data_IF_948537361529
#
_entry.id   IF_948537361529
#
_cell.length_a   1.000
_cell.length_b   1.000
_cell.length_c   1.000
_cell.angle_alpha   90.00
_cell.angle_beta   90.00
_cell.angle_gamma   90.00
#
_symmetry.space_group_name_H-M   'P 1'
#
loop_
_entity.id
_entity.type
_entity.pdbx_description
1 polymer ?
#
# COMPACT_ATOMS: atom_id res chain seq x y z
N UNK A 1 -22.32 -5.13 -15.38
CA UNK A 1 -21.76 -5.41 -16.72
C UNK A 1 -20.10 -4.84 -16.51
N UNK A 2 -20.17 -3.48 -15.42
CA UNK A 2 -19.41 -2.95 -15.61
C UNK A 2 -17.73 -3.50 -14.09
N UNK A 3 -18.64 -4.74 -13.04
CA UNK A 3 -18.02 -5.21 -12.37
C UNK A 3 -17.46 -6.27 -13.00
N UNK A 4 -18.05 -7.02 -13.99
CA UNK A 4 -17.38 -8.01 -14.66
C UNK A 4 -16.23 -7.82 -14.93
N UNK A 5 -15.86 -6.62 -16.00
CA UNK A 5 -14.13 -6.29 -16.10
C UNK A 5 -13.38 -5.37 -15.08
N UNK A 6 -13.93 -4.96 -14.07
CA UNK A 6 -13.30 -4.31 -13.23
C UNK A 6 -12.57 -5.69 -12.35
N UNK A 7 -13.60 -6.42 -11.51
CA UNK A 7 -12.79 -7.63 -10.87
C UNK A 7 -11.48 -8.39 -11.64
N UNK A 8 -11.29 -8.82 -12.49
CA UNK A 8 -10.64 -9.32 -13.87
C UNK A 8 -9.69 -8.11 -13.64
N UNK A 9 -9.68 -7.33 -13.89
CA UNK A 9 -8.86 -5.89 -13.97
C UNK A 9 -7.89 -5.25 -12.74
N UNK A 10 -8.87 -6.03 -11.49
CA UNK A 10 -8.27 -5.40 -10.20
C UNK A 10 -7.24 -6.91 -9.70
N UNK A 11 -7.72 -7.77 -10.39
CA UNK A 11 -6.72 -9.35 -9.69
C UNK A 11 -5.46 -9.23 -10.66
N UNK A 12 -5.41 -8.79 -11.82
CA UNK A 12 -4.39 -8.56 -13.07
C UNK A 12 -3.62 -7.46 -11.95
N UNK A 13 -3.70 -6.27 -12.17
CA UNK A 13 -3.11 -5.23 -11.76
C UNK A 13 -2.97 -5.46 -10.06
N UNK A 14 -3.31 -6.18 -9.19
CA UNK A 14 -2.49 -6.92 -8.16
C UNK A 14 -1.23 -7.75 -8.29
N UNK A 15 -1.58 -8.48 -8.85
CA UNK A 15 -0.66 -9.26 -9.48
C UNK A 15 0.65 -8.75 -9.93
N UNK A 16 0.76 -7.74 -10.85
CA UNK A 16 1.27 -7.16 -11.58
C UNK A 16 1.98 -6.56 -10.88
N UNK A 17 1.18 -5.68 -9.78
CA UNK A 17 1.87 -4.53 -8.99
C UNK A 17 2.51 -5.31 -7.66
N UNK A 18 2.72 -6.84 -7.36
CA UNK A 18 3.23 -7.88 -6.33
C UNK A 18 4.22 -7.75 -6.80
N UNK A 19 4.36 -8.53 -8.26
CA UNK A 19 5.28 -8.88 -9.25
C UNK A 19 6.69 -7.83 -9.09
N UNK A 20 6.80 -6.55 -9.48
CA UNK A 20 6.96 -5.41 -9.42
C UNK A 20 7.58 -5.16 -7.75
N UNK A 21 6.69 -4.67 -6.90
CA UNK A 21 7.17 -4.62 -5.22
C UNK A 21 8.26 -5.71 -5.16
N UNK A 22 7.66 -7.03 -5.76
CA UNK A 22 8.72 -7.97 -4.99
C UNK A 22 10.16 -7.72 -5.63
N UNK A 23 10.35 -7.50 -6.77
CA UNK A 23 11.81 -7.21 -7.54
C UNK A 23 12.17 -5.95 -7.13
N UNK A 24 11.13 -4.63 -6.41
CA UNK A 24 11.70 -3.86 -6.10
C UNK A 24 12.39 -4.01 -4.20
N UNK A 25 11.60 -5.16 -3.58
CA UNK A 25 11.95 -5.31 -2.29
C UNK A 25 13.37 -6.12 -2.29
N UNK A 26 13.30 -6.87 -3.45
CA UNK A 26 14.59 -7.79 -3.52
C UNK A 26 15.77 -6.90 -3.43
N UNK A 27 15.57 -6.40 -4.78
CA UNK A 27 16.47 -4.75 -4.63
C UNK A 27 16.98 -4.00 -3.99
N UNK A 28 15.95 -3.88 -3.11
CA UNK A 28 16.47 -2.75 -1.86
C UNK A 28 15.80 -3.28 -0.50
N UNK A 29 16.02 -4.46 0.10
CA UNK A 29 15.77 -5.69 1.19
C UNK A 29 16.04 -4.26 2.30
N UNK A 30 14.95 -4.31 2.95
CA UNK A 30 14.48 -3.65 4.29
C UNK A 30 14.75 -1.54 4.13
N UNK A 31 14.45 -1.44 2.76
CA UNK A 31 14.63 0.14 2.86
C UNK A 31 13.53 1.05 3.03
N UNK A 32 13.94 2.04 4.09
CA UNK A 32 12.97 3.11 4.41
C UNK A 32 11.28 3.41 3.18
N UNK A 33 11.93 3.64 2.43
CA UNK A 33 10.75 3.84 0.98
C UNK A 33 9.73 2.97 0.88
N UNK A 34 10.35 1.59 1.21
CA UNK A 34 10.10 0.60 0.25
C UNK A 34 8.21 0.49 0.91
N UNK A 35 7.98 1.02 1.94
CA UNK A 35 6.66 0.70 2.31
C UNK A 35 5.95 2.23 1.26
N UNK A 36 6.10 2.90 1.21
CA UNK A 36 5.86 4.37 0.37
C UNK A 36 5.67 4.18 -0.73
N UNK A 37 6.82 3.12 -1.68
CA UNK A 37 6.45 2.65 -2.49
C UNK A 37 5.53 1.65 -3.01
N UNK A 38 5.41 0.94 -2.07
CA UNK A 38 4.21 -0.20 -2.01
C UNK A 38 2.44 0.43 -2.03
N UNK A 39 2.52 1.46 -1.08
CA UNK A 39 1.69 2.15 -0.83
C UNK A 39 1.38 2.70 -1.75
N UNK A 40 2.52 3.81 -2.65
CA UNK A 40 1.68 4.35 -3.69
C UNK A 40 1.13 3.45 -5.15
N UNK A 41 1.94 2.42 -4.85
CA UNK A 41 1.55 1.72 -6.20
C UNK A 41 -0.33 0.81 -6.30
N UNK A 42 -0.14 0.81 -4.45
CA UNK A 42 -1.52 0.20 -4.27
C UNK A 42 -2.39 0.95 -4.43
N UNK A 43 -2.38 2.64 -4.03
CA UNK A 43 -3.53 3.67 -4.32
C UNK A 43 -3.39 3.37 -5.86
N UNK A 44 -3.21 3.20 -6.55
CA UNK A 44 -3.63 2.79 -8.16
C UNK A 44 -4.93 2.37 -8.08
N UNK A 45 -4.57 1.11 -7.49
CA UNK A 45 -5.71 0.01 -7.52
C UNK A 45 -6.92 0.82 -7.48
N UNK A 46 -6.87 1.74 -6.89
CA UNK A 46 -8.32 2.75 -6.28
C UNK A 46 -8.77 3.34 -7.74
N UNK A 47 -8.08 3.93 -8.71
CA UNK A 47 -8.39 3.91 -10.10
C UNK A 47 -9.46 2.91 -10.80
N UNK A 48 -8.49 1.94 -11.11
CA UNK A 48 -9.42 0.83 -11.30
C UNK A 48 -10.51 0.45 -10.26
N UNK A 49 -10.89 0.63 -9.05
CA UNK A 49 -12.05 0.28 -8.52
C UNK A 49 -12.71 1.70 -9.19
N UNK A 50 -12.72 2.72 -9.56
CA UNK A 50 -13.23 3.71 -10.17
C UNK A 50 -13.84 4.67 -8.20
N UNK A 51 -12.91 4.30 -7.69
CA UNK A 51 -12.63 5.21 -6.21
C UNK A 51 -11.21 6.82 -6.68
N UNK A 52 -12.32 7.64 -5.73
CA UNK A 52 -11.10 8.61 -5.81
C UNK A 52 -10.97 9.41 -4.71
N UNK A 53 -9.83 9.36 -4.07
CA UNK A 53 -9.08 9.34 -2.97
C UNK A 53 -8.41 10.90 -3.13
N UNK A 54 -9.04 11.59 -2.06
CA UNK A 54 -9.07 13.15 -1.15
C UNK A 54 -7.93 13.00 0.15
N UNK A 55 -6.51 13.54 -0.01
CA UNK A 55 -6.22 13.44 0.68
C UNK A 55 -5.82 14.98 1.54
N UNK A 56 -7.15 15.66 3.19
CA UNK A 56 -6.17 16.87 3.10
C UNK A 56 -5.52 16.12 4.57
N UNK A 57 -4.42 17.36 4.14
CA UNK A 57 -3.12 17.14 5.18
C UNK A 57 -3.37 18.35 6.23
N UNK A 58 -3.35 18.62 7.50
CA UNK A 58 -2.56 19.44 8.47
C UNK A 58 -2.15 19.88 7.82
N UNK A 59 -1.34 21.76 7.67
CA UNK A 59 -0.32 22.01 7.78
C UNK A 59 0.66 21.76 8.68
N UNK A 60 0.62 21.53 9.66
CA UNK A 60 1.22 21.52 11.03
C UNK A 60 1.85 19.81 10.94
N UNK A 61 1.41 18.91 9.76
CA UNK A 61 2.62 17.96 10.09
C UNK A 61 3.40 17.80 8.73
N UNK A 62 4.43 17.78 9.05
CA UNK A 62 6.09 18.09 8.14
C UNK A 62 6.37 16.51 7.62
N UNK A 63 7.39 16.75 7.01
CA UNK A 63 7.56 15.68 6.34
C UNK A 63 8.56 15.65 7.25
N UNK A 64 9.42 13.97 7.34
CA UNK A 64 10.96 13.98 8.37
C UNK A 64 10.84 14.19 9.72
N UNK A 65 9.77 14.39 10.09
CA UNK A 65 9.54 14.33 11.29
C UNK A 65 9.18 13.32 12.00
N UNK A 66 9.48 12.75 13.09
CA UNK A 66 8.87 11.25 13.99
C UNK A 66 7.67 11.54 14.39
N UNK A 67 6.50 10.69 13.67
CA UNK A 67 5.11 10.72 14.09
C UNK A 67 4.68 9.21 14.03
N UNK A 68 4.06 8.78 15.14
CA UNK A 68 2.64 7.43 15.19
C UNK A 68 1.82 7.95 14.18
N UNK A 69 1.13 7.17 13.72
CA UNK A 69 0.01 7.09 12.84
C UNK A 69 -0.94 6.36 13.46
N UNK A 70 -2.00 6.63 13.51
CA UNK A 70 -3.15 6.00 13.78
C UNK A 70 -4.01 6.29 13.74
N UNK A 71 -5.03 4.81 12.64
CA UNK A 71 -6.04 5.48 11.72
C UNK A 71 -7.11 4.35 11.91
N UNK A 72 -8.57 4.69 12.00
CA UNK A 72 -9.72 3.83 12.19
C UNK A 72 -9.37 3.11 10.86
N UNK A 73 -9.50 1.64 11.06
CA UNK A 73 -9.90 0.32 10.11
C UNK A 73 -11.27 -0.45 9.86
N UNK A 74 -12.03 0.21 8.61
CA UNK A 74 -13.27 -0.30 8.92
C UNK A 74 -13.48 -1.30 7.86
N UNK A 75 -13.03 -1.51 6.62
CA UNK A 75 -13.08 -2.32 6.16
C UNK A 75 -11.46 -2.79 4.79
N UNK A 76 -11.93 -3.55 4.05
CA UNK A 76 -10.77 -4.01 2.96
C UNK A 76 -9.87 -2.65 2.16
N UNK A 77 -11.25 -1.44 1.97
CA UNK A 77 -10.36 -0.62 1.13
C UNK A 77 -9.79 1.01 1.49
N UNK A 78 -9.55 0.46 2.86
CA UNK A 78 -8.59 1.48 3.98
C UNK A 78 -7.76 1.05 3.79
N UNK A 79 -7.21 -0.28 3.30
CA UNK A 79 -5.47 -0.87 2.73
C UNK A 79 -5.17 0.25 1.59
N UNK A 80 -5.96 0.38 1.03
CA UNK A 80 -5.49 1.45 -0.40
C UNK A 80 -5.53 3.04 0.14
N UNK A 81 -6.59 3.48 0.91
CA UNK A 81 -6.76 5.12 1.54
C UNK A 81 -5.56 5.38 2.25
N UNK A 82 -4.93 4.23 2.84
CA UNK A 82 -4.15 4.07 4.26
C UNK A 82 -3.18 4.24 3.43
N UNK A 83 -2.99 3.39 2.53
CA UNK A 83 -1.20 3.10 1.14
C UNK A 83 -1.22 4.62 1.28
N UNK A 84 -2.50 5.28 0.14
CA UNK A 84 -2.04 6.16 -0.87
C UNK A 84 -1.39 7.38 0.32
N UNK A 85 -1.55 7.22 1.80
CA UNK A 85 -1.52 8.57 2.71
C UNK A 85 -0.29 8.41 3.43
N UNK A 86 -0.11 7.29 3.29
CA UNK A 86 1.81 7.28 3.58
C UNK A 86 2.88 7.83 3.31
N UNK A 87 3.55 8.86 4.04
CA UNK A 87 4.96 9.30 3.86
C UNK A 87 6.14 8.78 3.61
N UNK A 88 6.89 9.32 2.90
CA UNK A 88 8.03 8.36 2.73
C UNK A 88 8.83 8.31 4.45
N UNK A 89 9.32 7.12 4.15
CA UNK A 89 10.19 6.71 5.81
C UNK A 89 8.63 5.84 6.53
N UNK A 90 7.67 5.61 6.20
CA UNK A 90 6.57 4.97 7.23
C UNK A 90 7.11 3.65 7.54
N UNK A 91 7.25 3.22 8.38
CA UNK A 91 6.78 1.53 9.00
C UNK A 91 5.47 1.24 9.36
N UNK A 92 4.93 0.22 8.64
CA UNK A 92 3.70 -0.19 9.35
C UNK A 92 4.03 -1.45 10.20
N UNK A 93 3.39 -1.29 11.31
CA UNK A 93 3.17 -2.37 12.05
C UNK A 93 1.91 -3.12 11.50
N UNK A 94 2.31 -4.79 11.69
CA UNK A 94 1.50 -5.73 11.32
C UNK A 94 1.49 -6.76 11.64
N UNK A 95 -0.05 -7.91 11.75
CA UNK A 95 0.41 -9.12 12.09
C UNK A 95 1.39 -10.10 11.98
N UNK A 96 2.32 -10.56 12.71
CA UNK A 96 3.36 -11.61 12.27
C UNK A 96 2.62 -12.76 11.19
N UNK A 97 1.59 -13.23 11.18
CA UNK A 97 0.79 -14.16 10.19
C UNK A 97 1.14 -13.73 8.98
N UNK A 98 0.70 -12.01 8.59
CA UNK A 98 1.17 -11.34 7.48
C UNK A 98 2.21 -12.18 6.16
N UNK A 99 3.28 -12.83 6.49
CA UNK A 99 4.25 -12.30 6.12
C UNK A 99 4.20 -14.42 5.32
N UNK A 100 3.42 -15.11 5.92
CA UNK A 100 3.20 -16.33 5.36
C UNK A 100 1.95 -16.25 3.86
N UNK A 101 1.53 -14.97 3.77
CA UNK A 101 0.71 -14.77 2.44
C UNK A 101 1.50 -15.09 1.35
N UNK A 102 1.45 -15.46 0.26
CA UNK A 102 2.02 -16.03 -0.73
C UNK A 102 2.53 -14.72 -1.41
N UNK A 103 3.96 -14.38 -2.39
CA UNK A 103 3.95 -13.14 -2.59
C UNK A 103 4.01 -12.02 -1.84
N UNK A 104 3.10 -11.26 -1.40
CA UNK A 104 2.56 -10.38 -0.76
C UNK A 104 3.17 -10.43 0.63
N UNK A 105 3.73 -11.41 1.57
CA UNK A 105 4.16 -11.74 2.77
C UNK A 105 5.77 -11.67 2.26
N UNK A 106 6.06 -11.65 1.38
CA UNK A 106 7.27 -11.54 1.42
C UNK A 106 8.06 -9.98 1.04
N UNK A 107 6.92 -9.34 0.29
CA UNK A 107 6.83 -7.57 0.37
C UNK A 107 6.78 -7.16 1.53
N UNK A 108 5.91 -7.66 2.23
CA UNK A 108 5.46 -7.12 3.46
C UNK A 108 6.66 -7.43 4.70
N UNK A 109 7.44 -8.44 4.45
CA UNK A 109 8.72 -8.96 5.68
C UNK A 109 9.56 -7.87 4.99
N UNK A 110 10.09 -7.81 3.84
CA UNK A 110 11.26 -6.74 3.26
C UNK A 110 11.22 -5.72 3.02
N UNK A 111 9.31 -5.35 3.33
CA UNK A 111 9.77 -3.45 3.11
C UNK A 111 9.73 -3.45 5.08
#
# INVERSE_FOLDING_TARGET
MIALFRIPALFIAFLLINIVLLIVCIARPFHKDNVHIAGSMYSFMAKVVGLKIIIKKDPAVKINEPYVYIANHQNSFDVITICKAALPGVVTIGKKSLKWIPIFGQIYWLS
#
